data_IF_422048434285
#
_entry.id   IF_422048434285
#
_cell.length_a   1.000
_cell.length_b   1.000
_cell.length_c   1.000
_cell.angle_alpha   90.00
_cell.angle_beta   90.00
_cell.angle_gamma   90.00
#
_symmetry.space_group_name_H-M   'P 1'
#
loop_
_entity.id
_entity.type
_entity.pdbx_description
1 polymer ?
#
# COMPACT_ATOMS: atom_id res chain seq x y z
N UNK A 1 4.66 15.35 11.48
CA UNK A 1 4.44 14.18 11.45
C UNK A 1 4.95 14.03 9.46
N UNK A 2 5.29 13.25 9.10
CA UNK A 2 5.93 12.97 7.98
C UNK A 2 4.86 12.00 6.76
N UNK A 3 4.00 13.34 6.14
CA UNK A 3 3.08 12.85 5.92
C UNK A 3 3.16 11.52 4.49
N UNK A 4 4.37 11.35 4.01
CA UNK A 4 4.55 10.55 3.21
C UNK A 4 5.93 9.57 3.62
N UNK A 5 5.52 8.34 3.30
CA UNK A 5 6.51 7.16 3.60
C UNK A 5 7.43 6.74 2.45
N UNK A 6 9.12 6.56 2.73
CA UNK A 6 9.80 5.72 1.62
C UNK A 6 9.07 4.12 1.37
N UNK A 7 9.84 2.92 0.83
CA UNK A 7 9.29 1.75 0.77
C UNK A 7 9.94 0.93 2.24
N UNK A 8 10.98 1.85 2.62
CA UNK A 8 11.55 1.48 3.70
C UNK A 8 10.88 1.36 5.18
N UNK A 9 10.64 2.98 5.20
CA UNK A 9 9.36 3.33 5.96
C UNK A 9 8.21 2.96 6.08
N UNK A 10 7.55 2.31 4.98
CA UNK A 10 6.02 1.91 4.52
C UNK A 10 6.31 0.27 5.04
N UNK A 11 7.50 -0.31 4.82
CA UNK A 11 7.89 -1.62 5.79
C UNK A 11 8.02 -1.91 7.47
N UNK A 12 8.93 -0.59 7.47
CA UNK A 12 9.03 -0.56 8.95
C UNK A 12 7.42 0.18 9.86
N UNK A 13 7.08 0.65 9.52
CA UNK A 13 5.73 1.23 10.19
C UNK A 13 4.09 0.20 9.71
N UNK A 14 4.37 -0.21 8.64
CA UNK A 14 2.89 -1.38 8.44
C UNK A 14 3.27 -2.54 8.41
N UNK A 15 4.77 -2.87 8.06
CA UNK A 15 4.71 -4.31 7.48
C UNK A 15 5.17 -4.98 6.40
N UNK A 16 4.84 -4.22 5.29
CA UNK A 16 4.56 -4.48 4.00
C UNK A 16 6.03 -4.83 3.48
N UNK A 17 6.50 -5.49 3.37
CA UNK A 17 7.43 -5.92 2.14
C UNK A 17 7.74 -5.91 1.16
N UNK A 18 9.32 -4.97 0.92
CA UNK A 18 9.55 -4.34 -0.29
C UNK A 18 9.02 -5.28 -1.59
N UNK A 19 9.48 -6.76 -1.91
CA UNK A 19 8.89 -7.18 -2.82
C UNK A 19 7.36 -7.20 -2.97
N UNK A 20 6.57 -7.55 -1.98
CA UNK A 20 5.37 -7.67 -1.55
C UNK A 20 4.70 -5.98 -2.45
N UNK A 21 5.15 -5.04 -2.00
CA UNK A 21 5.14 -3.95 -2.81
C UNK A 21 5.41 -3.33 -3.88
N UNK A 22 6.67 -4.10 -3.85
CA UNK A 22 6.68 -4.20 -6.19
C UNK A 22 5.64 -5.29 -6.76
N UNK A 23 5.46 -6.08 -6.38
CA UNK A 23 4.14 -6.89 -6.85
C UNK A 23 3.25 -5.88 -7.22
N UNK A 24 2.32 -5.49 -5.55
CA UNK A 24 1.34 -5.07 -5.58
C UNK A 24 1.21 -3.37 -6.12
N UNK A 25 2.62 -2.96 -6.81
CA UNK A 25 2.57 -1.42 -7.92
C UNK A 25 2.31 -1.87 -9.18
N UNK A 26 2.81 -3.08 -9.42
CA UNK A 26 2.75 -3.69 -10.76
C UNK A 26 1.27 -3.04 -11.67
N UNK A 27 1.68 -3.23 -12.89
CA UNK A 27 0.36 -3.12 -13.37
C UNK A 27 -0.73 -4.39 -13.38
N UNK A 28 0.16 -5.56 -13.69
CA UNK A 28 -0.75 -7.33 -13.81
C UNK A 28 -1.53 -7.36 -12.54
N UNK A 29 -1.31 -6.21 -11.42
CA UNK A 29 -1.79 -6.38 -10.23
C UNK A 29 -3.54 -5.60 -10.56
N UNK A 30 -4.21 -6.60 -10.09
CA UNK A 30 -5.78 -5.96 -10.40
C UNK A 30 -5.79 -4.50 -9.18
N UNK A 31 -6.45 -3.67 -9.89
CA UNK A 31 -7.06 -2.34 -9.46
C UNK A 31 -7.30 -2.02 -8.32
N UNK A 32 -7.74 -2.87 -7.40
CA UNK A 32 -8.53 -2.46 -6.77
C UNK A 32 -7.74 -3.60 -5.09
N UNK A 33 -6.93 -4.59 -5.89
CA UNK A 33 -5.36 -4.97 -5.03
C UNK A 33 -4.06 -4.05 -5.16
N UNK A 34 -4.03 -2.96 -5.59
CA UNK A 34 -3.36 -2.16 -5.25
C UNK A 34 -3.01 -1.37 -4.68
N UNK A 35 -2.04 -1.53 -3.58
CA UNK A 35 -1.31 -0.58 -2.91
C UNK A 35 -1.12 1.00 -3.07
N UNK A 36 -2.35 1.99 -3.10
CA UNK A 36 -1.82 3.39 -3.19
C UNK A 36 -0.41 3.67 -3.23
N UNK A 37 -0.04 4.24 -4.27
CA UNK A 37 1.46 4.90 -4.08
C UNK A 37 1.94 6.49 -5.30
N UNK A 38 2.60 7.00 -5.25
CA UNK A 38 2.56 8.29 -5.84
C UNK A 38 4.24 7.34 -6.19
N UNK A 39 4.29 8.14 -7.66
CA UNK A 39 5.21 7.99 -8.51
C UNK A 39 5.84 9.20 -9.04
N UNK A 40 7.52 9.32 -8.40
CA UNK A 40 7.99 10.37 -8.64
C UNK A 40 9.18 10.11 -9.76
N UNK A 41 9.08 10.38 -10.87
CA UNK A 41 10.58 9.93 -11.81
C UNK A 41 10.57 8.38 -11.46
N UNK A 42 11.85 8.08 -10.95
CA UNK A 42 12.33 6.81 -9.84
C UNK A 42 11.81 6.62 -8.75
N UNK A 43 11.38 7.49 -7.89
CA UNK A 43 10.88 7.45 -6.56
C UNK A 43 9.67 7.17 -6.20
N UNK A 44 9.59 6.09 -5.10
CA UNK A 44 7.99 5.81 -4.79
C UNK A 44 8.08 6.18 -3.78
N UNK A 45 6.86 6.75 -3.41
CA UNK A 45 6.17 7.43 -1.85
C UNK A 45 4.69 6.67 -1.61
N UNK A 46 4.74 6.84 -0.24
CA UNK A 46 3.52 6.35 0.05
C UNK A 46 2.28 7.12 1.21
N UNK A 47 1.80 7.93 0.35
CA UNK A 47 0.99 8.55 1.69
C UNK A 47 0.27 7.63 2.85
N UNK A 48 0.56 8.32 4.40
CA UNK A 48 0.12 7.46 5.40
C UNK A 48 -1.12 6.94 5.55
N UNK A 49 -1.95 8.57 5.35
CA UNK A 49 -3.78 8.54 5.59
C UNK A 49 -4.05 7.99 4.55
N UNK A 50 -3.26 7.61 3.17
CA UNK A 50 -4.45 7.13 2.38
C UNK A 50 -4.05 5.87 2.30
N UNK A 51 -2.96 4.80 2.87
CA UNK A 51 -2.16 3.23 3.45
C UNK A 51 -3.32 3.13 4.46
N UNK A 52 -3.75 3.95 5.29
CA UNK A 52 -5.03 3.74 6.30
C UNK A 52 -6.23 3.62 6.17
N UNK A 53 -6.29 4.19 5.29
CA UNK A 53 -8.35 4.11 4.47
C UNK A 53 -8.24 3.39 3.58
N UNK A 54 -7.16 3.11 3.13
CA UNK A 54 -6.93 1.50 1.77
C UNK A 54 -6.79 0.23 2.84
N UNK A 55 -6.42 0.20 4.30
CA UNK A 55 -6.29 -0.56 4.61
C UNK A 55 -7.84 -0.85 5.23
N UNK A 56 -8.71 0.20 5.98
CA UNK A 56 -9.84 0.11 6.14
C UNK A 56 -10.95 -0.06 5.29
N UNK A 57 -10.89 0.10 4.43
CA UNK A 57 -11.76 -0.77 2.68
C UNK A 57 -11.22 -2.16 2.36
N UNK A 58 -10.20 -2.51 2.92
CA UNK A 58 -9.75 -3.87 2.35
C UNK A 58 -9.43 -4.78 3.58
N UNK A 59 -9.96 -4.72 4.91
CA UNK A 59 -10.06 -5.09 5.77
C UNK A 59 -11.03 -6.37 5.87
N UNK A 60 -11.90 -6.26 5.25
CA UNK A 60 -12.85 -7.34 4.87
C UNK A 60 -13.04 -7.77 3.62
N UNK A 61 -12.03 -8.90 3.09
CA UNK A 61 -12.55 -9.84 2.45
C UNK A 61 -12.19 -11.41 3.50
N UNK A 62 -13.46 -11.61 3.72
CA UNK A 62 -13.53 -12.99 4.46
C UNK A 62 -14.55 -13.05 5.41
N UNK A 63 -15.33 -11.89 5.78
CA UNK A 63 -16.46 -11.55 6.69
C UNK A 63 -18.01 -11.78 6.05
N UNK A 64 -17.90 -13.06 4.59
CA UNK A 64 -19.02 -13.84 4.66
C UNK A 64 -19.01 -14.24 5.58
N UNK A 65 -20.55 -13.79 6.59
CA UNK A 65 -21.46 -14.44 7.36
C UNK A 65 -21.20 -15.87 7.61
N UNK A 66 -20.67 -16.55 8.07
CA UNK A 66 -20.94 -18.21 8.53
C UNK A 66 -22.23 -18.32 8.92
#
# INVERSE_FOLDING_TARGET
>A
MKRFLTPDELKERFGFGKDWQAKRRAKSCPPHERIPFIKLGGFIRYDEEVIEKWLEMHTVIGLESA
#
